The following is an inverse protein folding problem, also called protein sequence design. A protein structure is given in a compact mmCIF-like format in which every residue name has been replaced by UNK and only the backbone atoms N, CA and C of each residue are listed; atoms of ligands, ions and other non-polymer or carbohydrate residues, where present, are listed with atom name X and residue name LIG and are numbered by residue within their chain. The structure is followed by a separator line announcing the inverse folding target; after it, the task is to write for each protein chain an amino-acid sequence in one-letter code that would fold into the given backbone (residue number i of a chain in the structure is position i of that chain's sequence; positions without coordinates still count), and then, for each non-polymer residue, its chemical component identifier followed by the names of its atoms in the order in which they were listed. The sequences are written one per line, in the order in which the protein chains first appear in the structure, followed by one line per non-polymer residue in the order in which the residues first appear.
data_IF_979253774768
#
_entry.id   IF_979253774768
#
_cell.length_a   1.000
_cell.length_b   1.000
_cell.length_c   1.000
_cell.angle_alpha   90.00
_cell.angle_beta   90.00
_cell.angle_gamma   90.00
#
_symmetry.space_group_name_H-M   'P 1'
#
loop_
_entity.id
_entity.type
_entity.pdbx_description
1 polymer ?
#
# COMPACT_ATOMS: atom_id res chain seq x y z
N UNK A 1 10.20 7.05 17.13
CA UNK A 1 9.06 6.15 16.64
C UNK A 1 9.78 5.54 15.36
N UNK A 2 9.87 4.32 15.41
CA UNK A 2 10.71 3.40 14.76
C UNK A 2 9.94 3.81 13.49
N UNK A 3 10.04 4.32 12.16
CA UNK A 3 9.52 4.14 11.07
C UNK A 3 9.93 2.47 10.06
N UNK A 4 8.86 1.67 10.27
CA UNK A 4 9.16 0.39 9.64
C UNK A 4 8.83 0.79 8.40
N UNK A 5 9.23 0.69 6.99
CA UNK A 5 8.70 0.71 5.98
C UNK A 5 9.28 -0.63 5.62
N UNK A 6 7.81 -1.23 5.02
CA UNK A 6 8.47 -2.79 4.73
C UNK A 6 9.28 -3.59 3.62
N UNK A 7 9.56 -2.39 2.55
CA UNK A 7 10.43 -2.45 2.31
C UNK A 7 11.73 -0.91 2.09
N UNK A 8 13.18 -1.90 1.67
CA UNK A 8 14.28 -0.27 1.85
C UNK A 8 13.71 0.86 1.01
N UNK A 9 13.74 1.66 1.24
CA UNK A 9 13.99 3.01 0.46
C UNK A 9 12.50 3.41 -0.02
N UNK A 10 11.57 2.89 0.50
CA UNK A 10 10.33 3.26 0.41
C UNK A 10 9.51 4.36 1.55
N UNK A 11 9.09 5.58 1.20
CA UNK A 11 8.28 6.61 2.20
C UNK A 11 7.17 6.23 2.67
N UNK A 12 6.31 5.53 1.97
CA UNK A 12 4.75 5.15 2.30
C UNK A 12 4.13 4.00 2.55
N UNK A 13 4.83 2.64 2.10
CA UNK A 13 4.60 1.24 2.25
C UNK A 13 5.01 0.78 3.66
N UNK A 14 4.17 0.80 4.68
CA UNK A 14 4.27 0.28 5.62
C UNK A 14 3.93 0.89 7.11
N UNK A 15 3.70 0.24 8.38
CA UNK A 15 3.21 0.66 9.62
C UNK A 15 4.08 1.74 10.22
N UNK A 16 3.32 3.30 10.17
CA UNK A 16 4.44 4.45 10.61
C UNK A 16 5.60 5.05 9.61
N UNK A 17 4.96 4.54 7.97
CA UNK A 17 5.35 4.84 6.84
C UNK A 17 4.24 5.92 5.78
N UNK A 18 4.21 6.82 6.56
CA UNK A 18 3.50 8.05 5.71
C UNK A 18 3.59 9.53 4.91
N UNK A 19 4.82 9.26 4.90
CA UNK A 19 6.23 10.42 4.09
C UNK A 19 7.11 10.81 5.67
N UNK A 20 7.16 11.95 5.29
CA UNK A 20 7.09 12.74 3.98
C UNK A 20 7.91 12.30 2.97
N UNK A 21 7.92 13.59 1.78
CA UNK A 21 8.60 13.14 0.53
C UNK A 21 7.76 12.53 -0.54
N UNK A 22 8.41 12.45 -1.81
CA UNK A 22 7.41 12.20 -2.94
C UNK A 22 7.59 10.90 -2.78
N UNK A 23 7.23 9.93 -3.22
CA UNK A 23 6.93 8.34 -3.47
C UNK A 23 8.19 7.98 -4.73
N UNK A 24 9.11 6.85 -4.46
CA UNK A 24 9.80 6.66 -4.93
C UNK A 24 9.80 6.18 -6.75
N UNK A 25 8.45 5.21 -6.13
CA UNK A 25 7.98 4.52 -7.52
C UNK A 25 6.62 4.37 -7.33
N UNK A 26 5.53 3.90 -8.72
CA UNK A 26 4.75 3.50 -8.61
C UNK A 26 3.47 2.87 -7.29
N UNK A 27 4.58 1.68 -6.71
CA UNK A 27 4.40 1.10 -5.93
C UNK A 27 4.14 2.20 -4.20
N UNK A 28 5.24 2.59 -4.07
CA UNK A 28 5.34 3.46 -3.16
C UNK A 28 4.13 5.13 -3.12
N UNK A 29 3.77 5.30 -4.75
CA UNK A 29 2.63 5.90 -4.84
C UNK A 29 1.32 5.53 -4.66
N UNK A 30 0.78 4.33 -4.76
CA UNK A 30 -0.56 3.16 -4.38
C UNK A 30 -0.09 3.40 -2.92
N UNK A 31 0.58 3.34 -2.40
CA UNK A 31 0.47 3.26 -0.44
C UNK A 31 0.25 5.14 -0.18
N UNK A 32 0.80 5.79 -0.72
CA UNK A 32 0.72 6.91 -0.43
C UNK A 32 -0.92 7.66 -0.55
N UNK A 33 -1.33 7.00 -1.65
CA UNK A 33 -2.79 7.39 -1.69
C UNK A 33 -3.73 6.57 -1.09
N UNK A 34 -2.94 5.38 -0.35
CA UNK A 34 -3.86 4.27 0.31
C UNK A 34 -4.00 5.15 2.07
N UNK A 35 -2.88 5.51 2.52
CA UNK A 35 -2.29 6.56 3.46
C UNK A 35 -3.21 7.93 3.25
N UNK A 36 -3.33 8.35 2.19
CA UNK A 36 -4.28 9.82 2.18
C UNK A 36 -5.65 9.33 1.98
N UNK A 37 -6.23 7.99 1.26
CA UNK A 37 -7.65 7.44 1.69
C UNK A 37 -8.25 7.53 3.11
N UNK A 38 -7.32 6.64 4.12
CA UNK A 38 -7.08 6.55 5.36
C UNK A 38 -7.57 7.69 5.87
N UNK A 39 -7.06 8.99 5.69
CA UNK A 39 -6.54 10.52 6.37
C UNK A 39 -7.53 11.11 5.87
N UNK A 40 -8.57 11.63 4.98
CA UNK A 40 -9.50 11.91 4.10
C UNK A 40 -10.87 11.66 4.55
N UNK A 41 -10.81 9.91 4.15
CA UNK A 41 -12.11 9.21 3.92
C UNK A 41 -12.45 8.45 5.44
N UNK A 42 -11.35 8.14 5.93
CA UNK A 42 -11.52 7.23 6.80
C UNK A 42 -11.97 6.03 6.93
N UNK A 43 -13.46 5.42 5.62
CA UNK A 43 -13.15 4.05 5.65
C UNK A 43 -12.61 3.35 4.76
N UNK A 44 -12.21 2.50 5.87
CA UNK A 44 -11.50 1.51 5.45
C UNK A 44 -11.21 0.26 4.76
N UNK A 45 -12.57 -0.52 4.00
CA UNK A 45 -13.18 -0.93 3.25
C UNK A 45 -12.92 -0.50 1.86
N UNK A 46 -13.60 0.56 1.97
CA UNK A 46 -13.17 1.56 0.68
C UNK A 46 -11.79 1.35 0.34
N UNK A 47 -11.27 2.49 1.28
CA UNK A 47 -9.65 2.83 0.99
C UNK A 47 -8.78 1.25 0.04
N UNK A 48 -9.62 0.45 1.26
CA UNK A 48 -8.09 -0.78 0.95
C UNK A 48 -8.44 -1.88 -0.15
N UNK A 49 -10.11 -1.93 -0.96
CA UNK A 49 -10.56 -1.65 -2.16
C UNK A 49 -10.04 -1.45 -3.79
N UNK A 50 -10.07 0.39 -2.98
CA UNK A 50 -9.15 1.28 -4.16
C UNK A 50 -7.72 0.56 -4.27
N UNK A 51 -7.49 0.63 -3.12
CA UNK A 51 -5.60 0.33 -2.86
C UNK A 51 -5.07 -0.91 -4.30
N UNK A 52 -6.42 -2.15 -3.32
CA UNK A 52 -5.94 -3.80 -4.50
C UNK A 52 -5.84 -3.28 -5.89
N UNK A 53 -7.43 -1.98 -6.44
CA UNK A 53 -7.26 -1.92 -7.88
C UNK A 53 -6.30 -1.41 -8.22
N UNK A 54 -5.32 -0.51 -7.41
CA UNK A 54 -4.12 0.50 -7.83
C UNK A 54 -3.38 -0.42 -7.85
N UNK A 55 -2.93 -1.66 -7.25
CA UNK A 55 -1.78 -2.14 -7.01
C UNK A 55 -1.55 -3.73 -7.84
N UNK A 56 -3.13 -4.18 -8.54
CA UNK A 56 -3.68 -5.33 -9.63
C UNK A 56 -2.45 -4.94 -10.65
N UNK A 57 -2.37 -3.63 -11.28
CA UNK A 57 -1.62 -3.95 -12.51
C UNK A 57 0.09 -3.44 -12.54
N UNK A 58 0.57 -3.26 -10.93
CA UNK A 58 1.80 -2.98 -10.40
C UNK A 58 2.68 -4.75 -10.19
N UNK A 59 1.68 -5.46 -10.61
CA UNK A 59 2.59 -7.18 -10.23
C UNK A 59 3.02 -7.85 -10.99
N UNK A 60 4.66 -7.44 -10.92
CA UNK A 60 4.97 -8.06 -12.28
C UNK A 60 6.36 -9.10 -11.40
N UNK A 61 6.34 -10.38 -11.38
CA UNK A 61 7.12 -10.89 -11.32
C UNK A 61 8.36 -10.96 -11.21
N UNK A 62 8.78 -10.26 -12.80
CA UNK A 62 9.73 -10.56 -13.51
C UNK A 62 10.98 -8.91 -12.65
N UNK A 63 10.08 -8.25 -12.21
CA UNK A 63 10.67 -6.64 -12.04
C UNK A 63 10.88 -7.01 -9.75
N UNK A 64 11.62 -5.89 -9.65
CA UNK A 64 11.46 -5.86 -7.98
C UNK A 64 10.77 -5.24 -7.38
N UNK A 65 10.35 -3.88 -7.88
CA UNK A 65 8.89 -3.64 -7.36
C UNK A 65 7.67 -4.06 -8.21
N UNK A 66 7.52 -5.30 -8.62
CA UNK A 66 6.12 -5.77 -9.33
C UNK A 66 6.40 -7.11 -8.06
N UNK A 67 7.47 -7.49 -7.44
CA UNK A 67 7.40 -8.94 -6.51
C UNK A 67 7.00 -7.88 -5.23
N UNK A 68 7.63 -6.59 -5.30
CA UNK A 68 6.78 -5.82 -3.80
C UNK A 68 5.88 -5.76 -4.33
N UNK A 69 4.57 -5.59 -5.15
CA UNK A 69 2.83 -4.96 -5.29
C UNK A 69 2.78 -6.72 -5.09
N UNK A 70 3.03 -7.34 -5.41
CA UNK A 70 3.03 -9.27 -5.49
C UNK A 70 2.53 -9.29 -3.95
N UNK A 71 3.73 -9.06 -3.11
CA UNK A 71 3.60 -9.36 -1.82
C UNK A 71 2.43 -8.45 -1.10
N UNK A 72 2.84 -7.11 -1.22
CA UNK A 72 1.48 -6.25 -0.82
C UNK A 72 0.07 -6.54 -0.63
N UNK A 73 -0.31 -6.72 -2.63
CA UNK A 73 -1.62 -7.35 -2.92
C UNK A 73 -2.00 -8.76 -2.30
N UNK A 74 -1.17 -9.68 -2.22
CA UNK A 74 -1.54 -10.72 -1.43
C UNK A 74 -2.19 -10.53 0.18
N UNK A 75 -1.12 -9.67 0.85
CA UNK A 75 -1.21 -9.01 2.39
C UNK A 75 -2.29 -8.78 2.35
N UNK A 76 -3.02 -7.22 1.06
CA UNK A 76 -4.43 -6.40 1.53
C UNK A 76 -5.62 -7.15 1.14
N UNK A 77 -4.95 -8.73 0.51
CA UNK A 77 -6.64 -9.00 0.20
C UNK A 77 -6.91 -10.25 1.04
N UNK A 78 -5.92 -10.37 2.42
CA UNK A 78 -6.21 -10.86 3.71
C UNK A 78 -6.78 -9.96 4.05
N UNK A 79 -5.92 -8.45 4.37
CA UNK A 79 -6.51 -7.13 5.46
C UNK A 79 -7.86 -6.93 5.13
N UNK A 80 -7.98 -7.13 3.52
CA UNK A 80 -9.25 -6.54 3.27
C UNK A 80 -10.68 -6.93 3.54
N UNK A 81 -10.65 -8.66 3.63
CA UNK A 81 -11.32 -9.83 4.09
C UNK A 81 -11.88 -9.15 5.68
N UNK A 82 -10.80 -8.41 6.14
CA UNK A 82 -10.77 -7.98 7.59
C UNK A 82 -11.76 -6.42 8.43
N UNK A 83 -11.24 -5.86 7.17
CA UNK A 83 -11.81 -4.59 7.06
C UNK A 83 -12.70 -4.20 6.61
N UNK A 84 -13.56 -5.11 5.64
CA UNK A 84 -15.02 -5.10 5.09
C UNK A 84 -15.32 -5.85 5.71
N UNK A 85 -15.19 -6.73 6.39
CA UNK A 85 -16.65 -8.03 7.05
C UNK A 85 -17.30 -6.97 8.49
N UNK A 86 -16.24 -6.16 9.14
CA UNK A 86 -16.60 -5.36 10.45
C UNK A 86 -16.97 -4.01 10.17
#
# INVERSE_FOLDING_TARGET
MFRFCIFPGYKWCGPGCSGPGAPINRVDAACKMHDECYQYYGDKCYCDQVFIQQLRPLVNPYTVEGRHADLIYGYMKLHTFFTCRF
#
